data_IF_232777255107
#
_entry.id   IF_232777255107
#
_cell.length_a   1.000
_cell.length_b   1.000
_cell.length_c   1.000
_cell.angle_alpha   90.00
_cell.angle_beta   90.00
_cell.angle_gamma   90.00
#
_symmetry.space_group_name_H-M   'P 1'
#
loop_
_entity.id
_entity.type
_entity.pdbx_description
1 polymer ?
#
# COMPACT_ATOMS: atom_id res chain seq x y z
N UNK A 1 -22.90 43.56 -20.11
CA UNK A 1 -23.82 42.95 -19.22
C UNK A 1 -23.67 41.92 -18.59
N UNK A 2 -23.23 41.56 -17.66
CA UNK A 2 -23.42 39.52 -17.17
C UNK A 2 -23.63 38.89 -18.35
N UNK A 3 -22.53 37.72 -18.40
CA UNK A 3 -22.89 36.41 -19.14
C UNK A 3 -22.94 35.15 -17.07
N UNK A 4 -23.72 34.77 -17.54
CA UNK A 4 -23.82 34.18 -15.85
C UNK A 4 -23.95 32.34 -16.62
N UNK A 5 -22.89 31.77 -15.85
CA UNK A 5 -23.66 29.93 -15.78
C UNK A 5 -23.13 29.26 -16.92
N UNK A 6 -22.06 28.52 -17.16
CA UNK A 6 -21.16 27.55 -17.60
C UNK A 6 -20.70 26.51 -16.35
N UNK A 7 -21.82 26.35 -15.53
CA UNK A 7 -21.61 25.06 -14.55
C UNK A 7 -22.17 23.90 -14.82
N UNK A 8 -22.05 22.80 -15.54
CA UNK A 8 -22.94 21.55 -15.57
C UNK A 8 -22.22 20.32 -15.49
N UNK A 9 -20.63 20.25 -15.54
CA UNK A 9 -19.63 19.50 -16.27
C UNK A 9 -18.84 18.45 -15.35
N UNK A 10 -19.19 19.45 -14.01
CA UNK A 10 -17.91 18.79 -12.66
C UNK A 10 -18.89 17.96 -11.83
N UNK A 11 -20.22 17.92 -11.81
CA UNK A 11 -20.98 16.68 -11.01
C UNK A 11 -20.88 15.14 -11.38
N UNK A 12 -20.80 15.09 -12.89
CA UNK A 12 -21.01 13.50 -13.66
C UNK A 12 -19.18 12.49 -13.08
N UNK A 13 -18.32 13.22 -13.11
CA UNK A 13 -17.21 12.33 -13.23
C UNK A 13 -16.87 11.78 -11.43
N UNK A 14 -17.32 12.69 -10.33
CA UNK A 14 -17.48 12.06 -9.12
C UNK A 14 -18.33 11.04 -8.68
N UNK A 15 -19.87 11.03 -9.12
CA UNK A 15 -20.25 10.36 -9.56
C UNK A 15 -20.14 9.09 -9.69
N UNK A 16 -19.20 8.83 -10.91
CA UNK A 16 -19.17 7.66 -11.66
C UNK A 16 -17.99 6.51 -10.73
N UNK A 17 -17.09 7.54 -10.00
CA UNK A 17 -16.14 7.28 -9.20
C UNK A 17 -16.42 6.75 -7.84
N UNK A 18 -18.07 7.32 -7.17
CA UNK A 18 -18.50 6.71 -6.45
C UNK A 18 -19.07 5.27 -6.32
N UNK A 19 -20.00 5.21 -7.67
CA UNK A 19 -20.59 4.00 -8.38
C UNK A 19 -19.24 2.89 -8.09
N UNK A 20 -18.30 2.99 -8.86
CA UNK A 20 -17.18 1.74 -8.95
C UNK A 20 -16.44 1.64 -7.41
N UNK A 21 -16.96 2.61 -6.77
CA UNK A 21 -16.41 2.52 -5.08
C UNK A 21 -17.33 1.63 -4.41
N UNK A 22 -18.55 2.01 -4.68
CA UNK A 22 -19.67 1.17 -3.89
C UNK A 22 -19.23 -0.18 -4.75
N UNK A 23 -19.37 -0.56 -6.21
CA UNK A 23 -19.15 -1.63 -6.41
C UNK A 23 -18.01 -2.61 -5.76
N UNK A 24 -16.87 -1.44 -5.52
CA UNK A 24 -15.61 -2.14 -4.62
C UNK A 24 -16.18 -2.38 -3.14
N UNK A 25 -16.75 -2.11 -2.60
CA UNK A 25 -17.13 -2.07 -1.11
C UNK A 25 -18.16 -3.06 -1.27
N UNK A 26 -19.18 -3.27 -1.79
CA UNK A 26 -19.76 -4.21 -2.08
C UNK A 26 -19.23 -5.94 -2.15
N UNK A 27 -18.54 -6.10 -3.09
CA UNK A 27 -17.09 -6.99 -3.18
C UNK A 27 -16.37 -7.40 -1.85
N UNK A 28 -16.42 -6.38 -0.97
CA UNK A 28 -15.65 -6.84 0.39
C UNK A 28 -16.26 -6.76 1.21
N UNK A 29 -17.68 -6.00 1.15
CA UNK A 29 -18.58 -6.20 2.60
C UNK A 29 -18.88 -8.12 1.95
N UNK A 30 -18.71 -8.47 0.72
CA UNK A 30 -19.41 -9.99 0.67
C UNK A 30 -18.31 -10.53 1.27
N UNK A 31 -16.84 -10.36 0.79
CA UNK A 31 -15.65 -11.18 1.23
C UNK A 31 -15.48 -10.93 2.64
N UNK A 32 -15.58 -9.95 3.36
CA UNK A 32 -16.09 -9.74 5.01
C UNK A 32 -16.45 -10.70 5.29
N UNK A 33 -17.92 -10.67 4.96
CA UNK A 33 -18.74 -11.98 5.87
C UNK A 33 -18.69 -13.09 6.01
N UNK A 34 -17.86 -13.67 4.23
CA UNK A 34 -17.36 -14.93 3.89
C UNK A 34 -15.96 -15.30 4.56
N UNK A 35 -15.21 -14.34 5.11
CA UNK A 35 -14.51 -14.32 5.95
C UNK A 35 -14.71 -15.05 7.28
N UNK A 36 -15.18 -14.36 7.83
CA UNK A 36 -15.96 -14.00 9.27
C UNK A 36 -16.93 -15.23 9.19
N UNK A 37 -17.62 -15.37 8.46
CA UNK A 37 -18.54 -17.18 8.75
C UNK A 37 -17.76 -18.03 8.93
N UNK A 38 -16.84 -18.16 7.75
CA UNK A 38 -15.68 -19.41 8.06
C UNK A 38 -14.41 -19.39 8.58
N UNK A 39 -14.52 -18.38 9.06
CA UNK A 39 -13.11 -18.08 10.08
C UNK A 39 -13.34 -18.73 11.60
N UNK A 40 -14.87 -18.17 11.72
CA UNK A 40 -15.23 -18.66 12.82
C UNK A 40 -15.64 -19.65 13.22
N UNK A 41 -16.29 -20.61 12.21
CA UNK A 41 -16.56 -21.91 12.02
C UNK A 41 -15.69 -22.45 12.06
N UNK A 42 -14.22 -22.04 11.78
CA UNK A 42 -13.12 -23.31 11.67
C UNK A 42 -12.18 -23.13 12.68
N UNK A 43 -12.42 -22.27 13.31
CA UNK A 43 -11.24 -21.81 14.54
C UNK A 43 -11.14 -23.26 15.37
N UNK A 44 -9.78 -23.59 15.42
CA UNK A 44 -9.73 -24.63 16.14
C UNK A 44 -9.48 -24.35 17.68
N UNK A 45 -10.57 -24.98 18.54
CA UNK A 45 -10.33 -24.24 20.16
C UNK A 45 -9.15 -24.56 20.89
N UNK A 46 -8.11 -23.29 21.36
CA UNK A 46 -7.16 -23.79 22.01
C UNK A 46 -5.38 -23.57 21.33
N UNK A 47 -5.32 -22.97 20.31
CA UNK A 47 -4.46 -22.18 20.57
C UNK A 47 -4.40 -20.38 20.71
N UNK A 48 -3.91 -19.93 21.00
CA UNK A 48 -3.38 -18.25 20.98
C UNK A 48 -3.45 -18.01 19.84
N UNK A 49 -4.27 -17.98 18.88
CA UNK A 49 -3.73 -17.10 17.50
C UNK A 49 -3.41 -15.69 17.91
N UNK A 50 -2.73 -14.89 17.22
CA UNK A 50 -2.50 -13.80 17.18
C UNK A 50 -3.27 -12.63 16.26
N UNK A 51 -3.45 -11.80 16.85
CA UNK A 51 -4.86 -11.17 15.97
C UNK A 51 -5.00 -11.16 14.56
N UNK A 52 -6.66 -11.30 13.63
CA UNK A 52 -6.42 -11.24 12.51
C UNK A 52 -6.64 -9.78 12.03
N UNK A 53 -5.52 -9.87 10.91
CA UNK A 53 -5.72 -8.61 10.19
C UNK A 53 -5.93 -8.31 8.96
N UNK A 54 -7.02 -7.64 8.73
CA UNK A 54 -7.53 -7.46 7.30
C UNK A 54 -7.44 -6.33 7.31
N UNK A 55 -7.25 -5.42 5.99
CA UNK A 55 -6.90 -3.57 5.81
C UNK A 55 -7.00 -3.71 4.54
N UNK A 56 -7.23 -2.36 3.80
CA UNK A 56 -7.13 -2.37 2.41
C UNK A 56 -7.03 -0.33 2.80
N UNK A 57 -6.33 0.06 1.85
CA UNK A 57 -6.41 1.65 1.37
C UNK A 57 -6.79 1.43 0.06
N UNK A 58 -7.68 2.62 -0.19
CA UNK A 58 -8.31 3.34 -1.33
C UNK A 58 -7.86 4.20 -1.48
N UNK A 59 -6.83 4.74 -2.65
CA UNK A 59 -6.47 6.21 -3.51
C UNK A 59 -6.93 6.29 -4.39
N UNK A 60 -7.31 7.61 -5.28
CA UNK A 60 -7.67 7.76 -6.55
C UNK A 60 -6.48 8.17 -7.47
N UNK A 61 -5.71 7.39 -8.14
CA UNK A 61 -4.95 7.37 -9.28
C UNK A 61 -4.98 8.40 -10.20
N UNK A 62 -3.86 9.57 -10.62
CA UNK A 62 -3.93 10.70 -11.39
C UNK A 62 -4.78 10.57 -12.66
N UNK A 63 -5.41 8.88 -13.27
CA UNK A 63 -5.91 8.78 -14.36
C UNK A 63 -7.21 8.51 -13.55
N UNK A 64 -7.67 8.86 -12.66
CA UNK A 64 -8.76 8.94 -11.37
C UNK A 64 -9.62 7.69 -11.50
N UNK A 65 -8.75 6.48 -11.36
CA UNK A 65 -9.06 5.17 -11.07
C UNK A 65 -8.83 4.83 -9.76
N UNK A 66 -9.41 4.25 -9.26
CA UNK A 66 -9.19 3.68 -7.50
C UNK A 66 -8.21 3.03 -7.61
N UNK A 67 -7.03 2.76 -6.85
CA UNK A 67 -5.43 1.99 -6.71
C UNK A 67 -6.17 1.23 -4.82
N UNK A 68 -6.45 0.21 -5.49
CA UNK A 68 -6.77 -0.25 -3.87
C UNK A 68 -5.61 -1.21 -3.21
N UNK A 69 -5.05 -0.83 -2.53
CA UNK A 69 -4.10 -1.73 -1.82
C UNK A 69 -4.30 -2.67 -0.23
N UNK A 70 -4.40 -3.99 -0.80
CA UNK A 70 -4.48 -4.64 0.81
C UNK A 70 -3.55 -4.75 1.72
N UNK A 71 -3.31 -4.83 2.87
CA UNK A 71 -2.29 -5.12 4.13
C UNK A 71 -3.27 -5.95 5.32
N UNK A 72 -2.28 -6.49 6.23
CA UNK A 72 -2.34 -7.45 7.00
C UNK A 72 -1.89 -9.30 7.53
N UNK A 73 -2.72 -10.07 8.02
CA UNK A 73 -2.16 -11.36 8.09
C UNK A 73 -3.28 -12.25 7.21
N UNK A 74 -4.28 -11.46 7.13
CA UNK A 74 -5.34 -12.79 6.37
C UNK A 74 -5.56 -12.24 4.93
N UNK A 75 -5.76 -13.43 4.01
CA UNK A 75 -5.51 -13.42 2.75
C UNK A 75 -6.43 -14.23 1.88
N UNK A 76 -7.64 -13.40 1.08
CA UNK A 76 -8.39 -13.98 0.54
C UNK A 76 -7.91 -15.22 -0.30
N UNK A 77 -8.95 -16.20 -0.15
CA UNK A 77 -8.37 -17.39 -1.61
C UNK A 77 -9.65 -18.03 -2.34
N UNK A 78 -9.82 -18.57 -3.06
CA UNK A 78 -10.72 -19.51 -3.55
C UNK A 78 -12.07 -20.27 -2.75
N UNK A 79 -10.36 -20.86 -1.57
CA UNK A 79 -11.06 -21.61 -0.67
C UNK A 79 -11.43 -21.08 0.94
N UNK A 80 -11.44 -20.13 0.78
CA UNK A 80 -11.14 -18.92 2.43
C UNK A 80 -10.55 -18.87 2.20
N UNK A 81 -10.25 -17.81 3.46
CA UNK A 81 -9.05 -16.95 3.86
C UNK A 81 -8.22 -17.80 4.54
N UNK A 82 -6.80 -17.61 4.70
CA UNK A 82 -5.53 -17.86 4.75
C UNK A 82 -5.05 -17.25 5.42
N UNK A 83 -4.81 -17.21 6.71
CA UNK A 83 -4.10 -16.40 7.84
C UNK A 83 -2.43 -17.04 7.82
N UNK A 84 -1.57 -15.90 7.33
CA UNK A 84 -0.13 -16.27 7.37
C UNK A 84 0.19 -15.70 9.00
N UNK A 85 1.49 -16.26 9.32
CA UNK A 85 1.86 -15.65 11.15
C UNK A 85 2.47 -14.16 11.05
N UNK A 86 3.14 -14.40 9.57
CA UNK A 86 3.63 -12.58 9.30
C UNK A 86 2.22 -11.71 8.71
N UNK A 87 2.67 -10.34 9.53
CA UNK A 87 1.50 -9.39 8.93
C UNK A 87 2.30 -8.32 7.73
N UNK A 88 1.24 -8.42 6.63
CA UNK A 88 1.93 -7.19 5.61
C UNK A 88 1.32 -5.77 6.12
N UNK A 89 2.90 -5.23 6.48
CA UNK A 89 2.27 -3.50 6.61
C UNK A 89 1.93 -2.86 5.86
N UNK A 90 0.89 -1.67 5.96
CA UNK A 90 0.80 -1.09 4.95
C UNK A 90 1.74 -0.09 4.19
N UNK A 91 2.10 -0.09 3.15
CA UNK A 91 3.35 0.28 2.41
C UNK A 91 2.50 1.54 1.27
N UNK A 92 3.58 2.43 1.28
CA UNK A 92 3.38 3.32 -0.17
C UNK A 92 5.18 3.63 -0.14
N UNK A 93 4.64 4.17 -2.28
CA UNK A 93 5.76 4.28 -2.62
C UNK A 93 5.76 5.03 -3.60
N UNK A 94 6.52 6.25 -3.58
CA UNK A 94 6.49 7.58 -4.02
C UNK A 94 7.78 7.53 -4.90
N UNK A 95 7.81 7.81 -6.30
CA UNK A 95 8.28 8.31 -7.07
C UNK A 95 8.67 9.47 -7.24
N UNK A 96 9.98 10.39 -6.85
CA UNK A 96 10.44 11.49 -6.13
C UNK A 96 11.97 11.93 -6.62
N UNK A 97 11.67 12.54 -8.35
CA UNK A 97 13.01 13.36 -8.68
C UNK A 97 13.96 12.11 -9.19
N UNK A 98 15.05 12.92 -8.21
CA UNK A 98 16.07 11.58 -8.01
C UNK A 98 16.19 10.70 -7.02
N UNK A 99 14.87 10.14 -6.55
CA UNK A 99 14.87 9.25 -5.22
C UNK A 99 13.69 8.42 -5.47
N UNK A 100 13.30 6.92 -4.94
CA UNK A 100 12.20 6.24 -5.03
C UNK A 100 12.36 6.79 -2.62
N UNK A 101 11.16 7.44 -2.14
CA UNK A 101 10.63 6.98 -0.86
C UNK A 101 9.57 6.04 -0.89
N UNK A 102 10.20 5.01 0.07
CA UNK A 102 9.29 3.92 0.58
C UNK A 102 8.78 4.22 2.13
N UNK A 103 7.16 4.35 2.04
CA UNK A 103 6.89 4.87 3.83
C UNK A 103 6.40 3.30 4.01
N UNK A 104 6.63 3.08 5.31
CA UNK A 104 5.90 1.36 5.85
C UNK A 104 5.22 1.56 7.50
N UNK A 105 4.17 1.25 7.87
CA UNK A 105 3.75 1.40 9.21
C UNK A 105 4.25 0.04 9.98
N UNK A 106 4.61 0.18 10.82
CA UNK A 106 5.00 -0.64 11.41
C UNK A 106 4.89 -0.40 13.51
N UNK A 107 3.55 -0.48 13.62
CA UNK A 107 3.48 0.19 14.97
C UNK A 107 3.87 -0.77 16.31
N UNK A 108 4.22 0.06 17.61
CA UNK A 108 5.03 -1.09 18.45
C UNK A 108 6.00 -1.97 18.12
N UNK A 109 6.55 -1.41 17.22
CA UNK A 109 8.49 -2.35 16.84
C UNK A 109 9.36 -1.42 17.45
N UNK A 110 10.35 -2.10 17.72
CA UNK A 110 11.49 -1.33 18.04
C UNK A 110 12.47 -1.13 16.56
N UNK A 111 13.11 0.24 16.79
CA UNK A 111 14.20 0.34 15.59
C UNK A 111 15.14 -0.65 15.33
N UNK A 112 15.53 -1.49 16.51
CA UNK A 112 16.43 -2.20 15.83
C UNK A 112 15.95 -3.69 15.77
N UNK A 113 14.66 -3.86 16.02
CA UNK A 113 14.05 -5.08 15.12
C UNK A 113 14.04 -5.28 13.92
N UNK A 114 13.86 -3.61 13.35
CA UNK A 114 13.81 -3.76 11.63
C UNK A 114 14.84 -3.85 10.52
N UNK A 115 14.67 -4.84 10.49
CA UNK A 115 15.75 -5.56 8.48
C UNK A 115 15.39 -5.06 8.02
N UNK A 116 16.11 -4.05 7.14
CA UNK A 116 16.14 -3.77 5.71
C UNK A 116 16.31 -4.10 4.38
N UNK A 117 16.64 -4.76 3.41
CA UNK A 117 17.76 -5.43 2.43
C UNK A 117 16.87 -4.71 1.36
N UNK A 118 17.92 -3.63 0.55
CA UNK A 118 17.50 -3.33 -0.79
C UNK A 118 18.73 -4.04 -1.65
N UNK A 119 17.27 -4.68 -3.17
CA UNK A 119 18.30 -4.51 -4.52
C UNK A 119 17.93 -3.56 -4.81
N UNK A 120 18.58 -3.35 -7.21
CA UNK A 120 18.31 -2.40 -7.06
C UNK A 120 17.33 -1.64 -7.81
N UNK A 121 16.12 -3.18 -7.64
CA UNK A 121 14.35 -3.41 -7.50
C UNK A 121 13.73 -3.27 -6.94
N UNK A 122 13.60 -4.04 -5.59
CA UNK A 122 13.11 -4.53 -4.69
C UNK A 122 13.77 -3.90 -2.97
N UNK A 123 12.48 -3.79 -2.28
CA UNK A 123 12.87 -3.16 -0.56
C UNK A 123 12.04 -4.20 0.01
N UNK A 124 13.11 -5.13 0.69
CA UNK A 124 12.43 -6.43 1.78
C UNK A 124 12.74 -5.71 3.25
N UNK A 125 11.12 -5.25 3.82
CA UNK A 125 10.95 -5.00 4.70
C UNK A 125 10.87 -6.09 6.03
N UNK A 126 11.69 -6.19 6.90
CA UNK A 126 11.99 -7.88 8.12
C UNK A 126 11.73 -7.13 9.40
N UNK A 127 10.33 -7.22 10.27
CA UNK A 127 10.45 -7.77 11.54
C UNK A 127 10.13 -9.14 12.08
N UNK A 128 11.37 -9.82 12.65
CA UNK A 128 10.92 -11.11 13.22
C UNK A 128 11.45 -10.98 15.03
N UNK A 129 9.95 -10.44 15.49
CA UNK A 129 9.86 -10.59 17.11
C UNK A 129 8.68 -11.51 17.87
N UNK A 130 9.05 -11.99 19.01
CA UNK A 130 7.54 -12.70 19.75
C UNK A 130 6.20 -11.91 19.59
N UNK A 131 6.83 -10.27 19.50
CA UNK A 131 5.29 -9.94 19.97
C UNK A 131 5.07 -9.23 18.43
N UNK A 132 5.58 -9.18 17.15
CA UNK A 132 5.40 -8.73 16.45
C UNK A 132 5.74 -9.16 15.11
N UNK A 133 5.47 -9.77 13.94
CA UNK A 133 6.08 -10.19 12.76
C UNK A 133 5.51 -9.72 11.66
N UNK A 134 6.61 -9.45 10.49
CA UNK A 134 6.13 -8.19 9.28
C UNK A 134 7.02 -8.77 8.36
N UNK A 135 6.44 -8.72 7.35
CA UNK A 135 7.36 -8.98 6.13
C UNK A 135 6.54 -8.52 4.90
N UNK A 136 7.21 -7.50 4.08
CA UNK A 136 6.79 -7.14 2.80
C UNK A 136 7.81 -7.30 2.23
N UNK A 137 7.71 -7.31 0.65
CA UNK A 137 8.58 -7.35 -0.41
C UNK A 137 7.98 -5.94 -1.45
N UNK A 138 8.79 -5.23 -1.48
CA UNK A 138 8.07 -3.68 -2.00
C UNK A 138 9.18 -3.47 -3.79
N UNK A 139 8.57 -3.95 -4.73
CA UNK A 139 9.08 -3.69 -5.98
C UNK A 139 9.13 -2.17 -6.10
N UNK A 140 10.25 -1.76 -6.56
CA UNK A 140 10.57 -0.22 -6.48
C UNK A 140 10.17 0.11 -8.10
N UNK A 141 9.70 1.56 -8.24
CA UNK A 141 8.91 1.62 -9.38
C UNK A 141 10.37 2.19 -10.70
N UNK A 142 11.48 2.43 -9.82
CA UNK A 142 12.78 2.18 -11.24
C UNK A 142 13.97 2.08 -10.28
N UNK A 143 15.15 1.64 -10.61
CA UNK A 143 16.55 1.10 -10.36
C UNK A 143 17.01 2.09 -9.53
N UNK A 144 17.40 1.52 -8.29
CA UNK A 144 18.29 2.50 -6.95
C UNK A 144 19.55 2.15 -7.12
N UNK A 145 20.01 2.59 -6.28
CA UNK A 145 21.24 2.33 -6.16
C UNK A 145 21.88 2.07 -4.73
N UNK A 146 21.52 1.00 -4.01
CA UNK A 146 21.07 0.01 -2.89
C UNK A 146 22.41 0.65 -1.41
N UNK A 147 23.26 0.62 -1.75
CA UNK A 147 24.16 1.73 -0.98
C UNK A 147 24.23 2.79 -0.36
N UNK A 148 23.39 3.90 -1.41
CA UNK A 148 22.82 4.97 -0.85
C UNK A 148 22.34 4.77 -0.09
N UNK A 149 21.27 3.80 0.64
CA UNK A 149 20.12 3.65 1.07
C UNK A 149 20.23 4.38 2.36
N UNK A 150 19.34 5.72 2.74
CA UNK A 150 18.81 6.14 4.28
C UNK A 150 17.54 6.03 4.54
N UNK A 151 17.30 5.48 5.86
CA UNK A 151 16.35 4.83 6.49
C UNK A 151 16.40 6.08 7.71
N UNK A 152 15.47 6.09 8.30
CA UNK A 152 14.36 6.73 9.36
C UNK A 152 13.00 6.23 9.46
N UNK A 153 12.97 5.83 11.21
CA UNK A 153 11.69 5.37 12.15
C UNK A 153 11.49 6.49 13.10
N UNK A 154 10.40 6.55 13.33
CA UNK A 154 9.71 7.56 13.84
C UNK A 154 8.21 7.24 13.63
N UNK A 155 7.77 7.42 15.63
CA UNK A 155 6.16 6.88 15.95
C UNK A 155 5.65 5.75 15.16
N UNK A 156 6.36 4.77 14.77
CA UNK A 156 5.52 3.72 14.23
C UNK A 156 5.71 3.76 12.82
N UNK A 157 6.30 4.36 12.12
CA UNK A 157 6.30 4.83 10.70
C UNK A 157 8.06 4.52 10.16
N UNK A 158 7.91 3.82 9.18
CA UNK A 158 9.57 3.61 8.66
C UNK A 158 9.52 4.61 7.94
N UNK A 159 10.54 5.31 6.93
CA UNK A 159 10.79 6.12 5.51
C UNK A 159 12.24 5.73 5.41
N UNK A 160 12.32 4.90 4.08
CA UNK A 160 13.62 4.26 3.24
C UNK A 160 13.72 5.77 2.13
N UNK A 161 14.66 5.58 1.74
CA UNK A 161 15.11 6.99 1.16
C UNK A 161 16.31 5.66 -0.25
N UNK A 162 16.00 5.79 -1.26
CA UNK A 162 16.73 5.35 -2.12
C UNK A 162 17.01 6.39 -3.34
N UNK A 163 18.26 6.21 -3.70
CA UNK A 163 18.88 6.94 -4.87
C UNK A 163 18.58 6.22 -6.29
N UNK A 164 18.47 7.04 -7.32
CA UNK A 164 17.70 6.18 -8.45
C UNK A 164 19.09 6.28 -8.96
N UNK A 165 19.59 4.84 -9.77
CA UNK A 165 20.56 4.39 -10.88
C UNK A 165 21.01 5.54 -11.70
N UNK A 166 19.53 6.17 -12.54
CA UNK A 166 19.69 7.18 -13.35
C UNK A 166 19.06 8.30 -12.82
N UNK A 167 19.64 9.71 -12.73
CA UNK A 167 18.69 10.86 -12.16
C UNK A 167 17.66 10.99 -13.32
N UNK A 168 16.48 11.55 -12.68
CA UNK A 168 15.59 11.78 -13.32
C UNK A 168 15.48 13.09 -14.51
N UNK A 169 16.00 12.28 -16.04
CA UNK A 169 15.18 13.53 -16.90
C UNK A 169 14.25 14.15 -17.10
N UNK A 170 14.27 15.55 -16.64
CA UNK A 170 12.62 16.21 -16.79
C UNK A 170 11.65 15.46 -17.46
N UNK A 171 10.96 15.53 -16.71
CA UNK A 171 9.31 14.77 -17.41
C UNK A 171 9.08 16.06 -18.63
N UNK A 172 9.38 15.80 -19.87
CA UNK A 172 8.98 16.40 -20.86
C UNK A 172 10.33 17.39 -21.24
N UNK A 173 10.50 17.87 -22.44
CA UNK A 173 10.71 18.96 -22.81
C UNK A 173 9.42 19.69 -23.63
N UNK A 174 9.07 20.93 -23.61
CA UNK A 174 8.61 21.93 -24.28
C UNK A 174 8.35 21.79 -25.91
N UNK A 175 7.71 21.23 -26.57
CA UNK A 175 7.01 21.33 -27.69
C UNK A 175 6.63 22.50 -28.18
N UNK A 176 7.01 23.22 -29.04
CA UNK A 176 6.67 24.42 -29.98
C UNK A 176 5.76 23.74 -31.05
N UNK A 177 4.62 23.68 -30.95
CA UNK A 177 3.67 23.64 -32.16
C UNK A 177 3.79 25.00 -33.20
N UNK A 178 4.02 24.57 -34.38
CA UNK A 178 4.06 25.07 -35.57
C UNK A 178 2.76 25.42 -36.86
#
# INVERSE_FOLDING_TARGET
MFDTWGSRRRRRWWFDIFEEMEREFERMEEMMSRIFEQSFAKLPAGKEQGPFIYGFSVTVGPDGKPVVREFGNVRPTPRGPMVQEETEPLVDVMDEGDYVKVYAELPGVNKEDIKLNASEDELVISVDTPQRKYYKEVKLPARVKPDTAKASYKNGVLEARLEKQEKGKERGRRIVVE
#
